data_IF_363970929232
#
_entry.id   IF_363970929232
#
_cell.length_a   1.000
_cell.length_b   1.000
_cell.length_c   1.000
_cell.angle_alpha   90.00
_cell.angle_beta   90.00
_cell.angle_gamma   90.00
#
_symmetry.space_group_name_H-M   'P 1'
#
loop_
_entity.id
_entity.type
_entity.pdbx_description
1 polymer ?
#
# COMPACT_ATOMS: atom_id res chain seq x y z
N UNK A 1 11.29 9.30 -11.43
CA UNK A 1 11.11 7.93 -11.68
C UNK A 1 11.31 6.98 -10.76
N UNK A 2 9.87 6.52 -10.07
CA UNK A 2 9.93 5.41 -9.25
C UNK A 2 10.73 4.29 -9.45
N UNK A 3 11.74 3.96 -9.12
CA UNK A 3 12.33 2.30 -9.18
C UNK A 3 11.36 1.09 -9.22
N UNK A 4 11.47 0.42 -9.88
CA UNK A 4 10.57 -0.51 -10.10
C UNK A 4 10.87 -1.70 -8.97
N UNK A 5 11.25 -1.46 -7.68
CA UNK A 5 11.66 -2.46 -6.71
C UNK A 5 11.47 -1.51 -5.46
N UNK A 6 11.02 -0.51 -5.85
CA UNK A 6 10.65 0.04 -4.65
C UNK A 6 9.11 -0.36 -4.07
N UNK A 7 9.26 -0.69 -2.25
CA UNK A 7 7.97 -1.38 -2.03
C UNK A 7 6.96 -0.84 -1.95
N UNK A 8 7.12 0.97 -2.43
CA UNK A 8 5.76 1.91 -2.34
C UNK A 8 4.96 1.86 -3.98
N UNK A 9 5.65 1.02 -4.93
CA UNK A 9 4.90 0.75 -6.18
C UNK A 9 3.35 -0.20 -6.10
N UNK A 10 2.53 -0.03 -6.94
CA UNK A 10 1.03 -0.53 -6.60
C UNK A 10 1.58 -2.14 -6.47
N UNK A 11 2.22 -2.66 -7.61
CA UNK A 11 2.37 -4.06 -7.93
C UNK A 11 3.10 -4.70 -6.71
N UNK A 12 3.99 -3.88 -5.90
CA UNK A 12 5.05 -4.29 -4.64
C UNK A 12 4.09 -4.78 -3.22
N UNK A 13 3.32 -3.28 -3.67
CA UNK A 13 1.99 -3.82 -1.90
C UNK A 13 1.42 -5.10 -2.15
N UNK A 14 0.84 -5.56 -3.78
CA UNK A 14 -0.16 -6.47 -3.89
C UNK A 14 0.33 -7.63 -3.64
N UNK A 15 1.92 -7.58 -4.38
CA UNK A 15 2.35 -8.71 -4.02
C UNK A 15 2.73 -9.31 -2.19
N UNK A 16 2.75 -8.05 -1.24
CA UNK A 16 2.88 -8.49 0.03
C UNK A 16 1.79 -8.17 0.85
N UNK A 17 1.03 -8.00 -0.10
CA UNK A 17 -0.99 -8.70 0.55
C UNK A 17 -1.24 -9.84 0.52
N UNK A 18 -0.73 -10.36 -0.58
CA UNK A 18 -1.27 -11.71 -1.01
C UNK A 18 -0.31 -12.65 -0.41
N UNK A 19 1.00 -12.56 -0.42
CA UNK A 19 2.08 -13.27 0.45
C UNK A 19 1.10 -13.08 2.26
N UNK A 20 1.26 -12.56 2.79
CA UNK A 20 -0.10 -12.11 4.29
C UNK A 20 -1.80 -12.99 4.22
N UNK A 21 -2.20 -12.71 3.03
CA UNK A 21 -3.38 -13.16 3.06
C UNK A 21 -3.40 -14.91 2.27
N UNK A 22 -3.21 -14.74 1.09
CA UNK A 22 -3.77 -15.93 0.63
C UNK A 22 -2.81 -16.71 1.17
N UNK A 23 -1.06 -16.67 1.22
CA UNK A 23 0.30 -17.45 1.97
C UNK A 23 0.26 -17.75 3.10
N UNK A 24 -0.54 -16.92 3.79
CA UNK A 24 -0.75 -16.73 5.54
C UNK A 24 0.71 -16.44 6.10
N UNK A 25 1.69 -15.83 4.98
CA UNK A 25 2.70 -14.82 5.78
C UNK A 25 2.70 -14.15 7.00
N UNK A 26 3.41 -14.08 7.83
CA UNK A 26 3.53 -13.11 9.01
C UNK A 26 3.23 -11.80 8.27
N UNK A 27 3.03 -11.09 9.04
CA UNK A 27 3.26 -9.10 8.55
C UNK A 27 4.15 -8.83 9.05
N UNK A 28 5.15 -9.33 9.71
CA UNK A 28 6.28 -9.26 10.26
C UNK A 28 7.37 -9.60 8.97
N UNK A 29 7.18 -10.89 8.77
CA UNK A 29 8.10 -12.02 7.51
C UNK A 29 8.27 -10.74 6.51
N UNK A 30 7.04 -10.91 6.36
CA UNK A 30 6.78 -9.76 4.69
C UNK A 30 7.05 -8.33 4.35
N UNK A 31 6.87 -7.45 5.71
CA UNK A 31 7.40 -6.23 6.38
C UNK A 31 9.40 -6.42 6.22
N UNK A 32 9.88 -7.82 6.48
CA UNK A 32 11.40 -7.63 6.36
C UNK A 32 11.79 -7.83 5.15
N UNK A 33 10.70 -8.55 4.29
CA UNK A 33 11.36 -9.25 2.41
C UNK A 33 11.11 -7.74 1.74
N UNK A 34 10.25 -6.71 2.03
CA UNK A 34 9.99 -5.95 1.01
C UNK A 34 10.60 -4.74 1.76
N UNK A 35 11.74 -4.86 2.81
CA UNK A 35 11.82 -3.21 3.50
C UNK A 35 11.28 -2.16 3.37
N UNK A 36 10.27 -2.75 4.38
CA UNK A 36 9.30 -1.58 4.53
C UNK A 36 8.72 -1.91 6.11
N UNK A 37 7.76 -0.73 6.76
CA UNK A 37 7.27 -1.18 8.19
C UNK A 37 6.42 -1.77 8.49
N UNK A 38 6.52 -2.85 9.53
CA UNK A 38 5.38 -3.45 10.02
C UNK A 38 3.73 -2.47 9.94
N UNK A 39 3.44 -1.92 10.21
CA UNK A 39 2.62 -0.97 10.12
C UNK A 39 1.73 -0.81 8.82
N UNK A 40 3.21 -0.41 8.16
CA UNK A 40 2.81 -0.11 6.30
C UNK A 40 2.29 -1.81 5.85
N UNK A 41 3.05 -2.64 6.00
CA UNK A 41 2.63 -3.78 5.49
C UNK A 41 1.38 -4.51 5.91
N UNK A 42 0.90 -4.21 7.67
CA UNK A 42 -0.29 -4.70 7.64
C UNK A 42 -1.48 -3.74 7.35
N UNK A 43 -1.31 -2.68 6.92
CA UNK A 43 -2.06 -1.31 6.15
C UNK A 43 -2.59 -1.89 4.67
N UNK A 44 -1.36 -2.46 3.93
CA UNK A 44 -2.18 -2.79 2.66
C UNK A 44 -2.86 -4.69 2.82
N UNK A 45 -2.14 -4.96 3.80
CA UNK A 45 -2.92 -6.52 4.12
C UNK A 45 -4.63 -6.33 4.29
N UNK A 46 -4.72 -5.66 5.46
CA UNK A 46 -6.27 -5.03 5.81
C UNK A 46 -7.00 -4.56 4.63
N UNK A 47 -6.26 -3.67 3.56
CA UNK A 47 -6.96 -3.03 2.27
C UNK A 47 -7.38 -3.91 1.32
N UNK A 48 -6.29 -4.95 1.52
CA UNK A 48 -6.24 -6.02 -0.20
C UNK A 48 -7.82 -7.01 0.86
N UNK A 49 -7.68 -7.61 2.03
CA UNK A 49 -8.71 -8.15 2.18
C UNK A 49 -10.29 -7.58 2.53
N UNK A 50 -9.98 -6.20 2.07
CA UNK A 50 -11.84 -5.36 2.42
C UNK A 50 -11.93 -5.29 0.49
N UNK A 51 -10.66 -4.90 -0.24
CA UNK A 51 -10.96 -4.16 -1.46
C UNK A 51 -10.70 -4.64 -2.37
N UNK A 52 -9.96 -6.16 -2.37
CA UNK A 52 -9.17 -6.85 -3.09
C UNK A 52 -7.50 -5.90 -4.06
N UNK A 53 -7.65 -6.12 -5.16
CA UNK A 53 -6.57 -5.32 -5.95
C UNK A 53 -6.69 -4.42 -6.14
N UNK A 54 -7.99 -3.57 -6.10
CA UNK A 54 -8.41 -2.38 -6.27
C UNK A 54 -8.04 -1.61 -5.05
N UNK A 55 -7.43 -1.78 -3.57
CA UNK A 55 -7.23 -1.70 -2.55
C UNK A 55 -5.89 -0.93 -2.56
N UNK A 56 -5.07 -1.50 -3.84
CA UNK A 56 -3.64 -1.16 -3.57
C UNK A 56 -3.50 -0.13 -4.67
N UNK A 57 -4.15 0.75 -5.32
CA UNK A 57 -3.89 2.19 -6.11
C UNK A 57 -3.72 3.20 -4.68
N UNK A 58 -2.86 4.15 -5.39
CA UNK A 58 -2.86 5.64 -4.77
C UNK A 58 -4.40 5.96 -4.73
N UNK A 59 -4.47 6.39 -3.93
CA UNK A 59 -5.78 7.27 -3.59
C UNK A 59 -4.96 8.58 -2.87
N UNK A 60 -5.98 9.85 -3.87
CA UNK A 60 -5.67 10.91 -3.87
C UNK A 60 -5.59 11.19 -2.03
N UNK A 61 -4.21 11.86 -2.15
CA UNK A 61 -4.35 12.15 -0.68
C UNK A 61 -5.14 13.89 -0.48
N UNK A 62 -4.98 14.35 -1.11
CA UNK A 62 -5.62 15.38 -1.68
C UNK A 62 -6.91 15.55 -0.75
N UNK A 63 -7.27 16.79 0.30
CA UNK A 63 -8.41 17.04 0.48
C UNK A 63 -9.91 17.30 -0.07
N UNK A 64 -10.85 16.80 -0.01
CA UNK A 64 -12.21 17.14 -0.62
C UNK A 64 -12.47 18.52 -0.88
N UNK A 65 -11.85 19.77 0.25
CA UNK A 65 -12.12 20.91 0.14
C UNK A 65 -10.73 21.52 0.64
N UNK A 66 -10.09 22.35 -0.33
CA UNK A 66 -9.15 23.45 0.14
C UNK A 66 -9.64 24.58 -0.09
N UNK A 67 -9.27 24.88 1.75
CA UNK A 67 -10.21 26.74 2.18
C UNK A 67 -9.02 27.82 1.34
N UNK A 68 -7.91 27.63 1.05
CA UNK A 68 -7.14 28.61 0.38
C UNK A 68 -6.80 28.57 -0.98
N UNK A 69 -8.27 28.15 -2.35
CA UNK A 69 -7.70 27.74 -3.65
C UNK A 69 -7.82 29.31 -3.75
N UNK A 70 -6.56 29.40 -4.23
CA UNK A 70 -5.83 30.78 -4.94
C UNK A 70 -6.82 30.60 -6.30
N UNK A 71 -7.45 31.70 -7.22
CA UNK A 71 -7.35 31.90 -8.62
C UNK A 71 -6.26 31.50 -9.29
N UNK A 72 -6.52 30.99 -10.12
CA UNK A 72 -5.27 30.73 -11.08
C UNK A 72 -4.32 32.09 -11.44
#
# INVERSE_FOLDING_TARGET
MSHANAALTPRQRLRVARLIIDQGWPVSQAAKAFNCSWPTANRWAERYAAMGEAGMQDRSSRPHRISNRTSP
#
